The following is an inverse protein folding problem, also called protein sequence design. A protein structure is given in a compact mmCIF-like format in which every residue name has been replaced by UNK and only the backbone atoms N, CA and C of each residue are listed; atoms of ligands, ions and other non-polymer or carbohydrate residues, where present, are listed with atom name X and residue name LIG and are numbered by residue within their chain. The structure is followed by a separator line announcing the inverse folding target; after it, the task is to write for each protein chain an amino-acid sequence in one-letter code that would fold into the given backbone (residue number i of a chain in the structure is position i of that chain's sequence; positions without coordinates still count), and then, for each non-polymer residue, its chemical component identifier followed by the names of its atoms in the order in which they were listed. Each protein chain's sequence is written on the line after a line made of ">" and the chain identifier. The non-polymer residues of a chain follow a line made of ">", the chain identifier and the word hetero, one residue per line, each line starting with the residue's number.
data_IF_866943463518
#
_entry.id   IF_866943463518
#
_cell.length_a   1.000
_cell.length_b   1.000
_cell.length_c   1.000
_cell.angle_alpha   90.00
_cell.angle_beta   90.00
_cell.angle_gamma   90.00
#
_symmetry.space_group_name_H-M   'P 1'
#
loop_
_entity.id
_entity.type
_entity.pdbx_description
1 polymer ?
#
# COMPACT_ATOMS: atom_id res chain seq x y z
N UNK A 1 -9.01 0.77 -33.75
CA UNK A 1 -8.01 0.89 -32.52
C UNK A 1 -8.88 2.42 -32.14
N UNK A 2 -9.43 3.56 -33.18
CA UNK A 2 -9.65 4.94 -32.87
C UNK A 2 -11.05 4.81 -31.85
N UNK A 3 -11.76 3.99 -32.51
CA UNK A 3 -13.39 4.16 -31.99
C UNK A 3 -12.91 3.34 -30.21
N UNK A 4 -12.41 2.53 -30.28
CA UNK A 4 -11.93 2.21 -28.55
C UNK A 4 -11.38 2.65 -27.55
N UNK A 5 -10.57 3.89 -28.44
CA UNK A 5 -9.86 4.77 -27.33
C UNK A 5 -11.13 6.32 -27.16
N UNK A 6 -12.14 6.33 -28.23
CA UNK A 6 -13.15 6.98 -28.06
C UNK A 6 -13.96 6.81 -27.23
N UNK A 7 -14.26 5.28 -26.79
CA UNK A 7 -14.88 4.72 -25.84
C UNK A 7 -14.71 4.92 -24.51
N UNK A 8 -13.39 4.64 -24.41
CA UNK A 8 -12.44 4.65 -23.31
C UNK A 8 -12.82 6.64 -22.29
N UNK A 9 -12.36 7.27 -23.30
CA UNK A 9 -12.38 8.75 -22.98
C UNK A 9 -13.58 8.85 -22.98
N UNK A 10 -14.56 8.66 -23.85
CA UNK A 10 -16.11 8.95 -22.76
C UNK A 10 -16.70 8.49 -21.56
N UNK A 11 -15.91 7.29 -21.37
CA UNK A 11 -15.84 6.48 -19.80
C UNK A 11 -15.76 7.02 -18.89
N UNK A 12 -14.09 7.58 -19.17
CA UNK A 12 -13.84 8.80 -18.18
C UNK A 12 -14.16 9.80 -18.04
N UNK A 13 -14.69 10.38 -19.03
CA UNK A 13 -16.00 11.36 -18.77
C UNK A 13 -17.46 11.13 -17.95
N UNK A 14 -17.39 10.38 -18.45
CA UNK A 14 -18.89 9.89 -17.60
C UNK A 14 -18.75 9.82 -16.30
N UNK A 15 -17.61 9.25 -15.63
CA UNK A 15 -17.34 9.35 -14.37
C UNK A 15 -16.75 10.15 -13.64
N UNK A 16 -16.10 11.39 -14.34
CA UNK A 16 -15.48 12.58 -14.11
C UNK A 16 -16.99 13.55 -13.91
N UNK A 17 -17.86 13.32 -14.38
CA UNK A 17 -18.98 14.14 -14.92
C UNK A 17 -20.23 13.35 -13.21
N UNK A 18 -19.85 12.17 -13.00
CA UNK A 18 -20.45 11.28 -12.16
C UNK A 18 -19.71 11.35 -10.44
N UNK A 19 -18.70 11.88 -10.38
CA UNK A 19 -17.64 12.31 -9.05
C UNK A 19 -17.51 13.93 -8.92
N UNK A 20 -18.63 14.44 -9.84
CA UNK A 20 -18.81 16.36 -9.54
C UNK A 20 -17.29 16.76 -9.77
N UNK A 21 -17.00 16.47 -10.48
CA UNK A 21 -15.44 17.01 -11.46
C UNK A 21 -15.75 18.37 -12.14
N UNK A 22 -15.29 19.90 -11.77
CA UNK A 22 -15.40 20.95 -12.30
C UNK A 22 -14.31 21.45 -13.82
N UNK A 23 -13.74 20.49 -13.72
CA UNK A 23 -12.92 20.61 -15.18
C UNK A 23 -13.63 19.75 -16.13
N UNK A 24 -14.41 18.97 -16.12
CA UNK A 24 -15.30 18.46 -17.22
C UNK A 24 -17.05 18.97 -17.35
N UNK A 25 -17.31 19.62 -16.42
CA UNK A 25 -18.35 20.75 -16.89
C UNK A 25 -18.51 21.40 -18.01
N UNK A 26 -19.97 20.91 -18.72
CA UNK A 26 -20.33 21.71 -20.23
C UNK A 26 -19.04 22.17 -21.04
N UNK A 27 -18.53 21.05 -21.39
CA UNK A 27 -17.13 21.13 -21.95
C UNK A 27 -17.14 20.27 -23.60
N UNK A 28 -16.52 20.73 -24.53
CA UNK A 28 -16.28 19.94 -25.72
C UNK A 28 -15.67 18.39 -25.35
N UNK A 29 -16.09 17.61 -26.55
CA UNK A 29 -15.19 16.29 -26.17
C UNK A 29 -13.78 16.45 -26.72
N UNK A 30 -13.17 17.92 -27.74
CA UNK A 30 -11.96 17.58 -28.06
C UNK A 30 -11.25 18.21 -26.78
N UNK A 31 -11.89 18.73 -25.80
CA UNK A 31 -11.72 19.36 -24.16
C UNK A 31 -10.72 17.94 -23.59
N UNK A 32 -11.90 16.88 -23.47
CA UNK A 32 -11.40 16.02 -22.52
C UNK A 32 -9.86 15.17 -23.29
N UNK A 33 -10.07 15.27 -24.71
CA UNK A 33 -8.50 14.82 -25.14
C UNK A 33 -7.67 15.56 -24.86
N UNK A 34 -7.23 17.15 -25.05
CA UNK A 34 -6.52 17.95 -24.52
C UNK A 34 -6.11 17.75 -22.92
N UNK A 35 -7.23 17.21 -22.03
CA UNK A 35 -6.77 17.29 -20.83
C UNK A 35 -6.56 16.26 -20.33
N UNK A 36 -6.64 15.48 -20.93
CA UNK A 36 -6.06 13.72 -20.67
C UNK A 36 -4.83 13.17 -21.84
N UNK A 37 -4.51 14.43 -22.56
CA UNK A 37 -3.38 14.03 -23.54
C UNK A 37 -2.36 15.30 -23.71
N UNK A 38 -2.48 16.37 -23.34
CA UNK A 38 -1.59 17.60 -23.94
C UNK A 38 -1.02 17.58 -22.56
N UNK A 39 -0.05 17.91 -22.60
CA UNK A 39 1.33 18.37 -21.24
C UNK A 39 0.50 19.85 -21.10
N UNK A 40 0.32 20.35 -19.69
CA UNK A 40 -0.13 22.22 -19.39
C UNK A 40 -0.87 21.67 -18.29
N UNK A 41 -1.31 23.28 -17.51
CA UNK A 41 -2.01 23.27 -16.33
C UNK A 41 -3.28 22.79 -16.20
N UNK A 42 -4.15 22.21 -17.17
CA UNK A 42 -5.36 21.86 -16.42
C UNK A 42 -5.23 20.07 -16.63
N UNK A 43 -4.22 19.74 -17.40
CA UNK A 43 -3.82 18.41 -16.55
C UNK A 43 -3.50 18.12 -15.30
N UNK A 44 -2.73 18.92 -14.86
CA UNK A 44 -1.65 18.82 -14.29
C UNK A 44 -3.22 19.39 -12.60
N UNK A 45 -3.89 20.57 -12.72
CA UNK A 45 -5.15 20.58 -12.16
C UNK A 45 -6.01 19.23 -12.05
N UNK A 46 -6.20 18.91 -12.81
CA UNK A 46 -7.26 17.26 -12.60
C UNK A 46 -7.27 16.47 -11.96
N UNK A 47 -5.36 16.17 -12.03
CA UNK A 47 -4.61 14.85 -11.35
C UNK A 47 -4.44 15.47 -9.53
N UNK A 48 -4.33 16.55 -9.32
CA UNK A 48 -4.07 17.02 -8.28
C UNK A 48 -5.82 17.21 -7.91
N UNK A 49 -6.32 17.78 -8.22
CA UNK A 49 -8.18 17.25 -7.91
C UNK A 49 -8.68 15.85 -7.18
N UNK A 50 -8.02 14.98 -8.40
CA UNK A 50 -8.23 13.72 -8.04
C UNK A 50 -7.87 12.84 -7.10
N UNK A 51 -6.64 13.37 -7.01
CA UNK A 51 -5.77 13.05 -5.80
C UNK A 51 -6.10 13.41 -4.27
N UNK A 52 -6.48 14.89 -4.50
CA UNK A 52 -7.42 15.55 -2.77
C UNK A 52 -8.41 15.21 -3.05
N UNK A 53 -9.00 14.51 -3.63
CA UNK A 53 -11.22 13.59 -2.97
C UNK A 53 -10.54 12.68 -2.33
N UNK A 54 -9.21 11.47 -2.80
CA UNK A 54 -8.89 10.95 -1.12
C UNK A 54 -9.04 11.61 -0.23
N UNK A 55 -9.38 12.38 0.66
CA UNK A 55 -9.84 12.69 1.62
C UNK A 55 -8.92 12.72 2.89
N UNK A 56 -7.47 12.93 2.30
CA UNK A 56 -6.38 12.49 3.31
C UNK A 56 -6.11 13.93 4.18
N UNK A 57 -6.30 14.41 4.87
CA UNK A 57 -5.67 15.52 5.36
C UNK A 57 -4.17 16.37 5.12
N UNK A 58 -3.54 15.56 5.48
CA UNK A 58 -1.77 15.63 4.66
C UNK A 58 -1.75 15.45 3.66
N UNK A 59 -2.17 14.64 2.56
CA UNK A 59 -2.02 14.58 1.14
C UNK A 59 -2.49 16.03 0.23
N UNK A 60 -3.49 16.22 1.22
CA UNK A 60 -3.87 17.62 0.58
C UNK A 60 -3.08 19.02 1.37
N UNK A 61 -2.67 18.96 2.25
CA UNK A 61 -1.43 19.92 2.69
C UNK A 61 -0.51 19.46 1.78
N UNK A 62 0.22 18.70 1.41
CA UNK A 62 1.36 18.31 0.69
C UNK A 62 0.86 19.14 -0.74
N UNK A 63 -0.15 18.63 -1.08
CA UNK A 63 -0.51 19.27 -2.71
C UNK A 63 -0.73 20.35 -2.80
N UNK A 64 -0.99 20.95 -1.55
CA UNK A 64 -1.30 22.62 -1.70
C UNK A 64 -0.18 23.89 -1.13
N UNK A 65 0.93 22.79 -0.13
CA UNK A 65 2.32 23.52 0.53
C UNK A 65 2.78 24.04 -0.55
N UNK A 66 3.72 25.22 -0.59
CA UNK A 66 4.41 25.76 -1.73
C UNK A 66 5.96 25.41 -1.40
N UNK A 67 6.29 24.40 -0.15
CA UNK A 67 7.51 23.93 0.28
C UNK A 67 8.01 22.55 -0.87
N UNK A 68 8.92 23.04 -1.09
CA UNK A 68 9.51 21.74 -1.74
C UNK A 68 10.05 20.84 -1.33
N UNK A 69 9.40 19.84 -1.59
CA UNK A 69 9.14 18.66 -0.83
C UNK A 69 10.99 18.22 -1.63
N UNK A 70 12.01 18.10 -0.69
CA UNK A 70 13.31 16.93 -1.16
C UNK A 70 13.83 16.91 -2.39
N UNK A 71 14.70 17.74 -2.82
CA UNK A 71 15.37 16.90 -4.75
C UNK A 71 15.30 17.37 -5.56
N UNK A 72 16.02 18.92 -5.95
CA UNK A 72 16.38 18.90 -7.72
C UNK A 72 15.90 18.39 -8.62
N UNK A 73 14.93 17.90 -9.47
CA UNK A 73 14.12 17.73 -10.07
C UNK A 73 12.71 18.41 -10.63
N UNK A 74 12.60 19.39 -11.29
CA UNK A 74 11.35 19.65 -12.57
C UNK A 74 10.03 19.98 -11.22
N UNK A 75 10.16 21.47 -11.48
CA UNK A 75 8.78 21.94 -10.78
C UNK A 75 8.62 20.91 -9.19
N UNK A 76 8.21 21.93 -8.48
CA UNK A 76 7.79 20.86 -6.94
C UNK A 76 6.42 20.69 -7.22
N UNK A 77 5.18 20.76 -7.80
CA UNK A 77 4.13 20.34 -7.91
C UNK A 77 4.10 19.50 -9.14
N UNK A 78 4.69 19.11 -9.93
CA UNK A 78 4.93 17.80 -10.53
C UNK A 78 5.36 16.17 -10.08
N UNK A 79 6.40 16.86 -8.97
CA UNK A 79 6.93 16.08 -8.41
C UNK A 79 6.23 15.50 -7.26
N UNK A 80 5.67 16.59 -6.48
CA UNK A 80 4.38 16.69 -5.17
C UNK A 80 3.49 15.08 -6.29
N UNK A 81 2.68 15.49 -7.33
CA UNK A 81 1.70 14.90 -8.18
C UNK A 81 2.25 13.06 -8.04
N UNK A 82 3.79 13.54 -8.64
CA UNK A 82 4.25 11.88 -8.93
C UNK A 82 4.68 11.01 -7.58
N UNK A 83 4.92 11.98 -6.94
CA UNK A 83 4.85 11.05 -5.11
C UNK A 83 3.76 10.54 -4.72
N UNK A 84 2.71 11.63 -4.95
CA UNK A 84 1.29 10.98 -4.35
C UNK A 84 0.66 9.55 -5.58
N UNK A 85 0.86 10.04 -6.57
CA UNK A 85 0.07 8.66 -7.82
C UNK A 85 1.09 7.77 -7.78
N UNK A 86 2.74 7.25 -7.18
CA UNK A 86 3.59 6.25 -7.23
C UNK A 86 3.09 5.93 -5.29
N UNK A 87 2.53 6.60 -4.49
CA UNK A 87 1.91 6.18 -3.12
C UNK A 87 0.92 5.17 -3.26
N UNK A 88 0.06 6.00 -4.32
CA UNK A 88 -1.05 5.42 -4.49
C UNK A 88 -1.03 3.85 -5.71
N UNK A 89 0.29 3.72 -6.02
CA UNK A 89 0.43 2.20 -6.87
C UNK A 89 0.47 2.59 -7.99
N UNK A 90 -0.20 4.14 -8.59
CA UNK A 90 -0.70 4.03 -10.13
C UNK A 90 0.59 4.40 -11.02
N UNK A 91 1.41 4.69 -10.34
CA UNK A 91 3.17 4.59 -11.22
C UNK A 91 4.01 4.32 -10.74
N UNK A 92 5.17 4.67 -11.22
CA UNK A 92 6.90 4.43 -10.59
C UNK A 92 6.90 6.20 -10.24
N UNK A 93 8.14 5.94 -9.52
CA UNK A 93 8.75 7.03 -8.77
C UNK A 93 9.66 8.16 -10.35
N UNK A 94 9.87 7.64 -11.10
CA UNK A 94 10.88 8.11 -12.46
C UNK A 94 9.54 8.28 -13.79
N UNK A 95 8.51 7.69 -13.23
CA UNK A 95 7.01 8.36 -14.55
C UNK A 95 6.92 10.09 -14.66
N UNK A 96 7.20 10.30 -14.15
CA UNK A 96 7.33 12.17 -14.33
C UNK A 96 6.70 12.65 -15.87
N UNK A 97 7.16 11.64 -17.17
CA UNK A 97 6.15 11.61 -18.76
C UNK A 97 4.73 11.71 -18.85
N UNK A 98 4.24 10.69 -17.29
CA UNK A 98 3.11 10.13 -17.64
C UNK A 98 2.01 11.46 -16.44
N UNK A 99 2.58 12.22 -15.97
CA UNK A 99 1.95 12.74 -15.18
C UNK A 99 2.14 14.43 -15.96
N UNK A 100 3.21 14.48 -16.33
CA UNK A 100 3.41 15.64 -17.68
C UNK A 100 2.89 15.59 -18.80
N UNK A 101 2.50 14.50 -19.16
CA UNK A 101 1.53 14.17 -20.59
C UNK A 101 1.90 13.74 -21.57
N UNK A 102 3.51 13.37 -21.62
CA UNK A 102 4.35 13.47 -22.57
C UNK A 102 4.79 11.60 -22.81
N UNK A 103 3.97 10.61 -21.81
CA UNK A 103 4.19 9.37 -22.33
C UNK A 103 2.98 8.83 -23.20
N UNK A 104 2.83 7.55 -23.57
CA UNK A 104 2.39 7.13 -24.39
C UNK A 104 0.44 7.16 -24.12
N UNK A 105 -0.37 7.14 -24.98
CA UNK A 105 -1.32 7.64 -25.04
C UNK A 105 -2.09 6.30 -23.94
N UNK A 106 -2.09 5.19 -24.57
CA UNK A 106 -2.51 4.11 -23.73
C UNK A 106 -2.09 4.19 -22.20
N UNK A 107 -1.09 4.24 -21.83
CA UNK A 107 -0.06 4.54 -20.61
C UNK A 107 -1.16 5.63 -20.00
N UNK A 108 -1.14 6.90 -20.25
CA UNK A 108 -2.19 7.60 -20.02
C UNK A 108 -3.66 7.49 -19.27
N UNK A 109 -4.37 6.71 -20.82
CA UNK A 109 -5.62 6.53 -20.18
C UNK A 109 -5.43 5.40 -19.23
N UNK A 110 -4.96 4.36 -18.84
CA UNK A 110 -4.95 3.51 -17.85
C UNK A 110 -4.20 4.64 -16.53
N UNK A 111 -4.01 4.94 -16.43
CA UNK A 111 -3.60 5.73 -15.40
C UNK A 111 -4.80 6.88 -14.97
N UNK A 112 -5.33 7.27 -15.65
CA UNK A 112 -6.90 8.36 -15.12
C UNK A 112 -8.22 6.99 -15.30
N UNK A 113 -7.90 5.79 -15.59
CA UNK A 113 -9.05 4.99 -15.29
C UNK A 113 -8.80 4.57 -14.06
N UNK A 114 -7.46 3.63 -13.71
CA UNK A 114 -7.26 3.60 -12.43
C UNK A 114 -7.45 4.21 -11.31
N UNK A 115 -7.05 5.45 -11.07
CA UNK A 115 -7.07 6.31 -10.32
C UNK A 115 -8.78 6.75 -10.07
N UNK A 116 -9.74 6.69 -11.27
CA UNK A 116 -10.93 7.06 -10.95
C UNK A 116 -11.90 5.90 -10.71
N UNK A 117 -10.84 4.75 -10.91
CA UNK A 117 -11.74 3.58 -10.09
C UNK A 117 -11.90 3.42 -8.84
N UNK A 118 -10.51 3.87 -8.63
CA UNK A 118 -10.33 3.57 -7.36
C UNK A 118 -10.67 4.69 -6.48
N UNK A 119 -10.87 6.13 -6.47
CA UNK A 119 -12.32 7.07 -6.38
C UNK A 119 -13.30 6.39 -6.13
N UNK A 120 -13.73 5.96 -7.32
CA UNK A 120 -15.25 5.57 -6.95
C UNK A 120 -15.13 4.47 -6.33
N UNK A 121 -14.52 3.16 -5.77
CA UNK A 121 -14.78 2.56 -5.30
C UNK A 121 -14.91 2.99 -3.62
N UNK A 122 -13.46 4.49 -3.43
CA UNK A 122 -13.56 4.69 -1.96
C UNK A 122 -14.83 5.35 -1.80
N UNK A 123 -15.70 6.64 -2.87
CA UNK A 123 -16.78 7.13 -2.77
C UNK A 123 -17.76 6.07 -2.47
N UNK A 124 -17.66 5.15 -3.16
CA UNK A 124 -19.32 4.00 -3.08
C UNK A 124 -18.89 3.55 -1.23
N UNK A 125 -17.87 3.16 -0.70
CA UNK A 125 -17.92 2.59 0.28
C UNK A 125 -18.21 4.11 1.45
N UNK A 126 -17.57 4.81 1.41
CA UNK A 126 -18.03 6.30 1.77
C UNK A 126 -19.34 6.32 2.29
N UNK A 127 -19.89 6.02 1.10
CA UNK A 127 -21.50 6.20 0.92
C UNK A 127 -21.94 5.33 1.67
N UNK A 128 -21.90 3.96 1.49
CA UNK A 128 -22.06 2.60 1.95
C UNK A 128 -22.12 3.00 3.49
N UNK A 129 -20.80 3.37 4.22
CA UNK A 129 -20.97 3.16 5.59
C UNK A 129 -21.98 4.56 6.32
N UNK A 130 -22.30 5.35 5.54
CA UNK A 130 -22.85 6.53 5.99
C UNK A 130 -24.67 5.99 6.17
N UNK A 131 -24.77 4.94 4.92
CA UNK A 131 -25.86 4.27 5.01
C UNK A 131 -26.59 3.57 5.79
N UNK A 132 -25.77 3.00 6.43
CA UNK A 132 -25.57 1.64 6.99
C UNK A 132 -25.69 1.66 8.17
N UNK A 133 -25.59 2.83 8.79
CA UNK A 133 -25.37 3.00 9.58
C UNK A 133 -26.99 3.71 10.35
N UNK A 134 -27.70 3.24 11.32
CA UNK A 134 -28.73 3.57 11.60
C UNK A 134 -28.54 5.07 11.99
N UNK A 135 -29.38 6.12 11.89
CA UNK A 135 -29.54 8.03 12.37
C UNK A 135 -29.59 7.71 14.16
N UNK A 136 -28.38 7.57 14.84
CA UNK A 136 -28.52 7.67 16.24
C UNK A 136 -27.05 8.49 15.92
N UNK A 137 -26.10 9.60 16.63
CA UNK A 137 -25.47 10.27 16.97
C UNK A 137 -24.76 9.14 18.40
N UNK A 138 -23.56 9.03 18.62
CA UNK A 138 -22.68 9.97 18.63
C UNK A 138 -21.52 10.81 18.15
N UNK A 139 -21.38 12.00 17.59
CA UNK A 139 -20.81 13.24 17.19
C UNK A 139 -18.90 12.87 17.03
N UNK A 140 -18.99 11.16 17.77
CA UNK A 140 -17.48 11.14 18.07
C UNK A 140 -16.24 9.77 17.57
N UNK A 141 -16.97 9.18 16.51
CA UNK A 141 -16.36 8.25 15.72
C UNK A 141 -15.90 8.43 14.63
N UNK A 142 -15.23 9.66 14.20
CA UNK A 142 -14.49 10.52 13.26
C UNK A 142 -13.37 10.37 13.80
N UNK A 143 -13.50 9.93 14.60
CA UNK A 143 -11.82 9.94 15.98
C UNK A 143 -10.79 8.90 15.29
N UNK A 144 -10.17 10.23 14.17
CA UNK A 144 -8.50 10.06 14.26
C UNK A 144 -8.01 9.25 15.00
N UNK A 145 -7.12 8.53 15.51
CA UNK A 145 -7.03 8.25 16.65
C UNK A 145 -6.13 9.15 17.74
N UNK A 146 -6.88 9.74 18.61
CA UNK A 146 -6.10 11.14 19.47
C UNK A 146 -4.94 10.20 19.81
N UNK A 147 -4.05 8.99 19.86
CA UNK A 147 -3.11 8.45 20.71
C UNK A 147 -2.91 7.03 19.42
N UNK A 148 -1.52 7.13 19.69
CA UNK A 148 -0.94 5.35 19.05
C UNK A 148 -2.34 4.62 19.68
N UNK A 149 -2.31 4.23 20.94
CA UNK A 149 -2.96 2.76 21.56
C UNK A 149 -4.29 3.15 21.23
N UNK A 150 -5.26 4.21 21.04
CA UNK A 150 -6.27 3.75 20.35
C UNK A 150 -6.46 3.43 19.01
N UNK A 151 -5.44 3.94 18.45
CA UNK A 151 -5.19 3.21 16.89
C UNK A 151 -4.85 1.84 17.19
N UNK A 152 -4.09 1.39 17.72
CA UNK A 152 -3.84 -0.03 18.20
C UNK A 152 -4.84 -0.90 18.26
N UNK A 153 -5.70 -0.14 19.17
CA UNK A 153 -7.29 -0.85 19.60
C UNK A 153 -8.33 -0.91 18.26
N UNK A 154 -8.43 0.05 17.71
CA UNK A 154 -9.60 0.23 16.89
C UNK A 154 -8.59 -0.77 15.92
N UNK A 155 -7.60 -0.88 15.10
CA UNK A 155 -7.15 -1.79 14.12
C UNK A 155 -7.23 -3.68 14.76
N UNK A 156 -7.12 -3.78 16.22
CA UNK A 156 -7.27 -4.88 16.63
C UNK A 156 -8.73 -5.11 16.61
N UNK A 157 -9.62 -4.68 16.91
CA UNK A 157 -11.22 -4.51 16.92
C UNK A 157 -11.33 -4.84 15.60
N UNK A 158 -10.90 -4.00 14.49
CA UNK A 158 -11.19 -4.39 13.21
C UNK A 158 -10.71 -6.09 12.48
N UNK A 159 -9.33 -6.47 12.93
CA UNK A 159 -8.89 -7.37 12.85
C UNK A 159 -9.67 -8.59 13.10
N UNK A 160 -10.20 -8.54 14.93
CA UNK A 160 -10.78 -9.53 15.37
C UNK A 160 -12.68 -9.39 14.56
N UNK A 161 -13.13 -8.43 13.90
CA UNK A 161 -14.18 -8.30 13.37
C UNK A 161 -14.09 -9.46 11.56
N UNK A 162 -13.11 -9.00 11.32
CA UNK A 162 -12.50 -9.53 9.74
C UNK A 162 -12.60 -11.10 10.26
N UNK A 163 -11.68 -11.39 10.90
CA UNK A 163 -11.60 -12.68 11.71
C UNK A 163 -12.97 -13.75 11.71
N UNK A 164 -14.10 -12.57 12.38
CA UNK A 164 -15.61 -13.58 12.50
C UNK A 164 -16.12 -13.59 11.14
N UNK A 165 -15.79 -12.85 10.47
CA UNK A 165 -16.68 -12.78 8.95
C UNK A 165 -16.33 -13.74 8.45
N UNK A 166 -14.90 -13.98 8.33
CA UNK A 166 -14.39 -15.35 7.45
C UNK A 166 -14.18 -16.44 8.23
N UNK A 167 -13.67 -18.11 7.58
CA UNK A 167 -13.40 -18.86 8.50
C UNK A 167 -11.89 -18.71 7.55
N UNK A 168 -11.49 -17.76 8.43
CA UNK A 168 -9.93 -17.80 7.83
C UNK A 168 -8.87 -19.15 8.22
N UNK A 169 -9.28 -19.39 8.39
CA UNK A 169 -8.64 -21.46 8.83
C UNK A 169 -8.85 -22.26 7.26
N UNK A 170 -9.55 -21.96 6.37
CA UNK A 170 -9.77 -21.85 5.16
C UNK A 170 -9.04 -21.34 4.17
N UNK A 171 -9.14 -19.50 4.43
CA UNK A 171 -8.47 -19.20 3.14
C UNK A 171 -6.47 -19.44 3.59
N UNK A 172 -5.88 -19.52 4.81
CA UNK A 172 -4.43 -20.02 5.23
C UNK A 172 -4.22 -21.70 5.26
N UNK A 173 -5.58 -22.60 4.56
CA UNK A 173 -5.35 -24.00 4.06
C UNK A 173 -4.30 -23.74 2.94
N UNK A 174 -4.24 -23.11 1.91
CA UNK A 174 -3.79 -22.74 0.62
C UNK A 174 -2.42 -22.28 0.99
N UNK A 175 -1.80 -23.48 0.47
CA UNK A 175 -0.21 -23.65 0.50
C UNK A 175 0.57 -22.78 0.10
N UNK A 176 0.95 -21.71 0.45
CA UNK A 176 1.64 -20.42 0.11
C UNK A 176 3.10 -20.72 -0.76
N UNK A 177 3.25 -21.05 -1.48
CA UNK A 177 4.47 -21.33 -1.92
C UNK A 177 5.61 -19.93 -1.47
N UNK A 178 6.50 -19.98 -0.99
CA UNK A 178 7.08 -18.62 -0.67
C UNK A 178 8.51 -18.73 -1.37
N UNK A 179 8.85 -19.75 -1.96
CA UNK A 179 10.13 -20.32 -2.76
C UNK A 179 9.39 -20.46 -3.98
N UNK A 180 10.80 -20.08 -5.27
CA UNK A 180 10.29 -20.75 -6.69
C UNK A 180 10.48 -22.47 -6.80
N UNK A 181 10.33 -23.40 -7.37
CA UNK A 181 10.03 -24.44 -7.09
C UNK A 181 11.35 -25.12 -7.74
N UNK A 182 12.35 -24.39 -7.33
CA UNK A 182 13.95 -25.27 -7.70
C UNK A 182 14.36 -25.17 -6.22
N UNK A 183 13.96 -24.13 -5.69
CA UNK A 183 14.67 -24.30 -4.05
C UNK A 183 13.75 -24.73 -3.25
N UNK A 184 12.35 -25.45 -3.73
CA UNK A 184 11.42 -25.77 -2.99
C UNK A 184 11.62 -27.60 -3.02
N UNK A 185 12.43 -27.78 -4.28
CA UNK A 185 13.18 -29.08 -4.49
C UNK A 185 14.34 -29.63 -3.44
N UNK A 186 14.97 -28.59 -2.77
CA UNK A 186 16.14 -28.77 -1.97
C UNK A 186 15.99 -28.69 -0.75
N UNK A 187 14.30 -28.13 -0.32
CA UNK A 187 13.99 -28.76 0.80
C UNK A 187 13.08 -29.62 0.79
N UNK A 188 12.56 -29.88 -0.24
CA UNK A 188 11.55 -31.13 -0.60
C UNK A 188 11.31 -32.76 -1.01
N UNK A 189 12.64 -33.28 0.10
CA UNK A 189 12.89 -34.49 0.27
C UNK A 189 13.01 -34.49 2.58
N UNK A 190 11.65 -34.27 2.49
CA UNK A 190 11.66 -35.23 4.00
C UNK A 190 9.90 -34.52 4.17
N UNK A 191 8.62 -35.36 4.02
CA UNK A 191 7.73 -34.86 4.78
C UNK A 191 7.70 -34.81 6.20
N UNK A 192 7.84 -33.72 6.61
CA UNK A 192 7.83 -33.06 7.55
C UNK A 192 6.11 -32.69 8.51
N UNK A 193 5.47 -34.07 8.16
CA UNK A 193 4.78 -33.92 9.47
C UNK A 193 5.15 -34.63 10.99
N UNK A 194 6.28 -35.09 10.95
CA UNK A 194 7.09 -36.23 12.35
C UNK A 194 8.20 -35.05 12.79
N UNK A 195 8.37 -33.65 11.86
CA UNK A 195 9.11 -32.58 12.74
C UNK A 195 8.77 -31.21 12.62
N UNK A 196 7.97 -30.56 13.34
CA UNK A 196 8.08 -29.95 14.28
C UNK A 196 9.32 -29.80 15.36
N UNK A 197 9.80 -28.55 14.70
CA UNK A 197 10.85 -28.08 15.48
C UNK A 197 10.54 -28.73 17.36
N UNK A 198 11.52 -30.04 17.70
CA UNK A 198 11.08 -30.30 19.21
C UNK A 198 12.20 -29.22 19.69
N UNK A 199 11.52 -28.26 20.32
CA UNK A 199 12.26 -27.20 21.19
C UNK A 199 12.99 -28.22 22.26
N UNK A 200 14.26 -27.51 22.27
CA UNK A 200 15.43 -29.24 22.99
C UNK A 200 14.40 -28.71 24.44
N UNK A 201 14.40 -30.25 25.02
CA UNK A 201 14.05 -30.63 26.18
C UNK A 201 14.33 -29.60 27.12
N UNK A 202 14.13 -29.12 28.51
CA UNK A 202 14.69 -28.49 29.20
C UNK A 202 16.13 -29.22 29.93
N UNK A 203 15.87 -30.65 30.12
CA UNK A 203 17.13 -31.45 30.34
C UNK A 203 17.97 -31.96 29.68
N UNK A 204 18.11 -32.09 27.79
CA UNK A 204 18.96 -31.82 26.84
C UNK A 204 19.62 -29.99 27.33
N UNK A 205 19.01 -29.18 27.23
CA UNK A 205 19.81 -27.86 27.53
C UNK A 205 20.63 -27.83 28.91
N UNK A 206 20.22 -28.73 29.58
CA UNK A 206 21.21 -28.80 30.92
C UNK A 206 22.02 -29.48 30.80
N UNK A 207 22.09 -30.47 30.05
CA UNK A 207 23.35 -31.48 29.68
C UNK A 207 24.25 -30.54 29.04
N UNK A 208 24.09 -29.72 28.15
CA UNK A 208 24.80 -28.98 27.23
C UNK A 208 25.66 -27.94 28.05
N UNK A 209 24.84 -27.30 29.12
CA UNK A 209 25.45 -26.83 30.10
C UNK A 209 26.22 -27.15 30.93
N UNK A 210 26.44 -28.40 31.18
CA UNK A 210 26.79 -29.05 32.40
C UNK A 210 28.27 -29.91 31.52
N UNK A 211 28.15 -30.12 30.26
CA UNK A 211 29.01 -30.16 29.62
C UNK A 211 30.23 -29.09 28.70
N UNK A 212 29.53 -27.95 28.92
CA UNK A 212 30.15 -26.84 28.71
C UNK A 212 31.05 -26.02 30.08
N UNK A 213 30.44 -26.37 30.59
CA UNK A 213 30.83 -26.15 32.37
C UNK A 213 32.50 -27.21 32.36
N UNK A 214 31.95 -28.05 32.15
CA UNK A 214 33.30 -29.30 32.31
C UNK A 214 34.59 -28.56 31.67
N UNK A 215 33.98 -28.47 30.38
CA UNK A 215 35.03 -28.33 29.16
C UNK A 215 35.50 -26.69 30.07
N UNK A 216 35.23 -25.79 29.84
CA UNK A 216 35.61 -24.61 30.88
C UNK A 216 36.31 -24.50 32.14
N UNK A 217 36.01 -25.69 33.01
CA UNK A 217 37.09 -26.16 34.14
C UNK A 217 37.59 -26.64 33.85
N UNK A 218 37.98 -27.33 32.99
CA UNK A 218 39.25 -28.07 31.64
C UNK A 218 39.77 -26.95 31.19
N UNK A 219 39.77 -26.32 30.47
CA UNK A 219 40.34 -25.44 29.64
C UNK A 219 41.46 -24.31 30.85
N UNK A 220 40.37 -24.01 31.92
CA UNK A 220 41.07 -22.97 33.18
C UNK A 220 42.19 -23.62 33.60
N UNK A 221 42.49 -24.86 34.09
CA UNK A 221 43.09 -25.70 34.61
C UNK A 221 44.45 -25.88 33.58
N UNK A 222 44.38 -25.44 32.20
CA UNK A 222 45.02 -25.69 31.52
C UNK A 222 45.92 -24.15 31.47
N UNK A 223 45.26 -23.04 31.38
CA UNK A 223 45.58 -21.72 31.43
C UNK A 223 45.99 -21.56 32.61
N UNK A 224 45.57 -22.14 34.30
CA UNK A 224 46.63 -22.02 34.94
C UNK A 224 47.55 -22.54 35.20
N UNK A 225 48.00 -23.63 34.34
CA UNK A 225 49.34 -24.29 34.51
C UNK A 225 50.32 -23.39 33.22
N UNK A 226 49.77 -22.90 32.66
CA UNK A 226 50.54 -21.74 31.16
C UNK A 226 51.18 -20.76 31.79
N UNK A 227 50.08 -20.21 33.14
CA UNK A 227 50.61 -18.97 33.71
C UNK A 227 51.34 -19.38 35.32
N UNK A 228 51.70 -20.90 35.23
CA UNK A 228 52.95 -21.34 36.79
C UNK A 228 53.71 -21.51 35.95
N UNK A 229 53.98 -21.50 34.89
CA UNK A 229 55.38 -21.43 34.02
C UNK A 229 55.67 -19.94 33.44
#
# INVERSE_FOLDING_TARGET
>A
MAAAKSRRVKNIRDKLEFLGCPHVENVDESWMSELLFKSGEPRLRLIQWLLTRFGHPQLEELLESHQAVLSNLTDSRVGKLLFCANLLGLCHDDDVDLITGVSSKSKQLQFFEDVIDMLMVVDNLSHTYRTAVPATPPADRMLRPKTFGEAVFDACEYIDLLCRQEDLGELFKEKIHLFPPDIEKEFGTKDHENKRSQIPEITDLASLAHQIEMELKKQNKILERLQSE
#
